data_IF_258432801165
#
_entry.id   IF_258432801165
#
_cell.length_a   1.000
_cell.length_b   1.000
_cell.length_c   1.000
_cell.angle_alpha   90.00
_cell.angle_beta   90.00
_cell.angle_gamma   90.00
#
_symmetry.space_group_name_H-M   'P 1'
#
loop_
_entity.id
_entity.type
_entity.pdbx_description
1 polymer ?
#
# COMPACT_ATOMS: atom_id res chain seq x y z
N UNK A 1 -7.75 13.05 -51.11
CA UNK A 1 -7.38 11.66 -50.33
C UNK A 1 -5.98 12.75 -49.59
N UNK A 2 -6.64 12.44 -48.35
CA UNK A 2 -6.40 11.66 -47.47
C UNK A 2 -4.82 11.06 -46.78
N UNK A 3 -3.92 11.71 -45.95
CA UNK A 3 -3.43 10.79 -44.80
C UNK A 3 -3.36 11.55 -43.63
N UNK A 4 -4.03 11.17 -43.10
CA UNK A 4 -4.31 11.77 -41.44
C UNK A 4 -3.20 11.22 -40.86
N UNK A 5 -2.70 11.92 -39.91
CA UNK A 5 -1.20 11.61 -39.69
C UNK A 5 -1.80 10.91 -38.19
N UNK A 6 -2.08 9.74 -38.57
CA UNK A 6 -2.49 8.71 -37.08
C UNK A 6 -1.24 8.92 -35.71
N UNK A 7 -1.83 9.30 -34.79
CA UNK A 7 -1.07 9.91 -33.51
C UNK A 7 -0.67 8.33 -32.84
N UNK A 8 0.50 8.21 -33.19
CA UNK A 8 1.29 6.92 -32.64
C UNK A 8 1.33 7.31 -30.84
N UNK A 9 0.54 7.19 -30.06
CA UNK A 9 0.43 7.58 -28.90
C UNK A 9 1.41 6.11 -28.58
N UNK A 10 2.94 5.66 -28.44
CA UNK A 10 3.44 4.63 -28.17
C UNK A 10 2.56 4.58 -26.43
N UNK A 11 1.83 3.34 -26.30
CA UNK A 11 1.31 3.45 -25.09
C UNK A 11 2.64 2.49 -24.58
N UNK A 12 3.40 3.00 -23.25
CA UNK A 12 4.35 2.47 -23.14
C UNK A 12 3.93 1.68 -21.76
N UNK A 13 3.05 0.82 -22.21
CA UNK A 13 2.06 0.13 -20.90
C UNK A 13 3.59 -0.34 -19.99
N UNK A 14 4.39 0.45 -19.35
CA UNK A 14 5.22 -0.54 -17.84
C UNK A 14 4.96 -0.98 -16.99
N UNK A 15 5.08 -2.57 -17.29
CA UNK A 15 4.39 -3.76 -16.68
C UNK A 15 5.47 -3.31 -15.40
N UNK A 16 4.75 -2.66 -14.31
CA UNK A 16 5.03 -2.13 -13.31
C UNK A 16 5.20 -3.75 -12.38
N UNK A 17 5.51 -4.41 -12.65
CA UNK A 17 5.40 -5.31 -11.49
C UNK A 17 5.40 -5.02 -9.95
N UNK A 18 4.08 -4.80 -9.67
CA UNK A 18 4.27 -4.10 -8.49
C UNK A 18 4.48 -4.70 -7.33
N UNK A 19 5.87 -4.58 -6.54
CA UNK A 19 6.07 -5.61 -5.35
C UNK A 19 6.40 -4.62 -4.46
N UNK A 20 5.57 -5.56 -3.45
CA UNK A 20 5.14 -4.83 -2.12
C UNK A 20 6.80 -4.68 -1.40
N UNK A 21 6.71 -3.19 -0.55
CA UNK A 21 7.57 -2.80 0.00
C UNK A 21 8.33 -2.64 1.41
N UNK A 22 8.96 -3.87 1.41
CA UNK A 22 9.64 -4.91 2.07
C UNK A 22 10.50 -3.88 3.39
N UNK A 23 10.95 -2.79 3.11
CA UNK A 23 11.38 -1.56 3.88
C UNK A 23 10.71 -0.86 4.99
N UNK A 24 9.97 -0.29 4.04
CA UNK A 24 8.53 0.49 4.71
C UNK A 24 7.87 -0.60 5.41
N UNK A 25 7.41 -1.96 5.20
CA UNK A 25 6.89 -3.13 5.78
C UNK A 25 7.76 -3.29 7.23
N UNK A 26 8.89 -3.25 6.95
CA UNK A 26 9.99 -3.91 8.30
C UNK A 26 9.91 -2.35 9.33
N UNK A 27 10.15 -1.60 8.36
CA UNK A 27 9.82 0.13 9.68
C UNK A 27 8.27 0.24 10.19
N UNK A 28 7.65 -0.21 9.81
CA UNK A 28 5.91 -0.30 10.19
C UNK A 28 5.68 -1.75 10.96
N UNK A 29 6.13 -2.52 11.05
CA UNK A 29 6.78 -3.75 11.93
C UNK A 29 7.41 -3.46 13.20
N UNK A 30 8.42 -2.69 13.04
CA UNK A 30 9.04 -2.35 14.30
C UNK A 30 8.54 -1.26 15.05
N UNK A 31 8.16 -0.45 14.46
CA UNK A 31 6.92 0.78 15.20
C UNK A 31 5.61 -0.12 16.08
N UNK A 32 4.67 -0.59 15.10
CA UNK A 32 3.99 -1.30 15.62
C UNK A 32 4.27 -2.23 16.56
N UNK A 33 4.99 -2.99 16.81
CA UNK A 33 5.81 -3.98 17.68
C UNK A 33 6.22 -3.02 19.52
N UNK A 34 7.25 -1.95 18.61
CA UNK A 34 7.78 -1.43 20.09
C UNK A 34 6.53 -0.48 20.47
N UNK A 35 5.43 0.13 19.99
CA UNK A 35 4.09 0.64 20.45
C UNK A 35 3.68 -0.57 21.33
N UNK A 36 3.25 -1.27 20.96
CA UNK A 36 2.89 -2.54 21.52
C UNK A 36 3.46 -3.15 23.35
N UNK A 37 4.85 -2.94 23.11
CA UNK A 37 5.31 -3.26 23.92
C UNK A 37 5.21 -2.21 25.00
N UNK A 38 5.42 -1.09 24.58
CA UNK A 38 5.08 0.16 25.35
C UNK A 38 3.78 0.23 25.98
N UNK A 39 2.55 -0.09 25.15
CA UNK A 39 0.99 0.02 26.13
C UNK A 39 1.14 -1.22 27.33
N UNK A 40 1.85 -2.15 26.87
CA UNK A 40 2.10 -3.59 27.84
C UNK A 40 3.15 -3.01 29.41
N UNK A 41 3.47 -1.76 29.39
CA UNK A 41 4.22 -0.97 30.30
C UNK A 41 3.56 -0.03 30.79
N UNK A 42 2.69 0.57 30.46
CA UNK A 42 2.08 1.54 30.58
C UNK A 42 1.11 1.65 31.46
N UNK A 43 0.58 0.64 31.52
CA UNK A 43 -1.02 0.74 32.39
C UNK A 43 -1.99 1.21 31.65
N UNK A 44 -1.39 2.06 30.53
CA UNK A 44 -2.62 3.19 29.76
C UNK A 44 -3.52 2.39 29.04
N UNK A 45 -3.07 1.44 28.76
CA UNK A 45 -3.59 0.36 27.17
C UNK A 45 -3.48 0.72 26.28
N UNK A 46 -2.76 1.87 25.61
CA UNK A 46 -2.56 2.54 24.69
C UNK A 46 -1.25 3.33 24.18
N UNK A 47 -0.64 3.05 23.04
CA UNK A 47 0.43 4.12 22.98
C UNK A 47 0.16 4.87 21.58
N UNK A 48 0.45 5.98 20.84
CA UNK A 48 0.11 6.51 19.66
C UNK A 48 1.68 7.40 19.37
N UNK A 49 1.80 7.15 17.92
CA UNK A 49 2.69 7.50 17.11
C UNK A 49 2.06 8.46 15.62
N UNK A 50 2.67 9.15 15.10
CA UNK A 50 2.67 9.78 13.95
C UNK A 50 3.36 8.77 12.82
N UNK A 51 2.25 8.49 12.16
CA UNK A 51 2.60 7.80 10.56
C UNK A 51 3.89 8.27 9.94
N UNK A 52 3.82 9.84 10.03
CA UNK A 52 5.06 10.37 9.05
C UNK A 52 6.39 10.25 10.15
N UNK A 53 6.29 9.37 10.89
CA UNK A 53 7.81 9.50 11.82
C UNK A 53 8.29 8.28 10.85
N UNK A 54 7.66 7.29 9.81
CA UNK A 54 8.01 6.09 9.08
C UNK A 54 7.74 6.58 7.54
N UNK A 55 7.17 7.26 6.99
CA UNK A 55 7.10 7.46 6.05
C UNK A 55 7.36 8.82 5.22
N UNK A 56 8.59 8.90 4.63
CA UNK A 56 9.62 9.43 4.00
C UNK A 56 9.29 9.98 2.96
N UNK A 57 7.90 9.43 2.16
CA UNK A 57 7.26 10.16 1.05
C UNK A 57 5.84 10.52 0.96
N UNK A 58 5.74 11.39 0.17
CA UNK A 58 4.07 11.93 -0.11
C UNK A 58 3.04 11.12 -0.41
N UNK A 59 1.73 11.52 0.39
CA UNK A 59 0.97 10.66 0.64
C UNK A 59 -0.64 11.64 0.65
N UNK A 60 -1.35 11.37 0.50
CA UNK A 60 -3.14 11.91 0.05
C UNK A 60 -3.68 11.12 1.11
N UNK A 61 -3.98 9.43 0.98
CA UNK A 61 -5.02 8.78 1.08
C UNK A 61 -4.18 7.39 1.22
N UNK A 62 -4.51 6.54 2.26
CA UNK A 62 -3.95 5.31 2.63
C UNK A 62 -5.36 4.62 2.39
N UNK A 63 -5.26 3.34 2.08
CA UNK A 63 -6.35 2.35 1.94
C UNK A 63 -5.59 1.00 3.00
N UNK A 64 -6.60 0.51 3.42
CA UNK A 64 -6.30 -1.27 3.97
C UNK A 64 -6.79 -1.95 3.15
N UNK A 65 -6.72 -3.06 2.47
CA UNK A 65 -7.55 -4.31 1.81
C UNK A 65 -7.16 -5.27 2.42
N UNK A 66 -8.23 -6.03 1.99
CA UNK A 66 -8.15 -7.69 2.95
C UNK A 66 -7.50 -8.74 1.62
N UNK A 67 -7.13 -9.82 2.54
CA UNK A 67 -6.84 -10.86 1.74
C UNK A 67 -7.68 -11.22 0.61
N UNK A 68 -6.83 -11.74 -0.20
CA UNK A 68 -7.75 -11.89 -1.61
C UNK A 68 -8.28 -11.22 -2.85
N UNK A 69 -8.30 -9.36 -2.60
CA UNK A 69 -8.41 -8.79 -3.29
C UNK A 69 -7.99 -8.74 -4.58
N UNK A 70 -7.81 -8.91 -5.63
CA UNK A 70 -7.37 -8.56 -6.61
C UNK A 70 -7.13 -7.13 -7.48
N UNK A 71 -6.17 -7.23 -8.21
CA UNK A 71 -5.73 -5.90 -8.90
C UNK A 71 -7.55 -5.01 -9.55
N UNK A 72 -7.90 -6.20 -9.89
CA UNK A 72 -9.17 -5.10 -10.54
C UNK A 72 -10.41 -4.70 -9.04
N UNK A 73 -10.61 -5.43 -8.40
CA UNK A 73 -11.36 -5.17 -7.45
C UNK A 73 -10.45 -3.82 -6.74
N UNK A 74 -9.34 -3.40 -6.26
CA UNK A 74 -8.96 -2.83 -5.95
C UNK A 74 -8.61 -1.16 -6.98
N UNK A 75 -8.36 -1.60 -7.82
CA UNK A 75 -8.63 -0.51 -9.28
C UNK A 75 -9.65 -0.02 -8.87
N UNK A 76 -11.08 -1.26 -8.89
CA UNK A 76 -12.18 -0.23 -8.98
C UNK A 76 -12.80 0.54 -7.55
N UNK A 77 -12.51 0.42 -6.08
CA UNK A 77 -12.16 0.86 -5.14
C UNK A 77 -11.62 2.34 -4.93
N UNK A 78 -10.09 1.94 -5.07
CA UNK A 78 -9.43 3.35 -5.39
C UNK A 78 -9.49 4.36 -6.74
N UNK A 79 -10.64 3.95 -7.59
CA UNK A 79 -10.58 4.77 -8.95
C UNK A 79 -9.33 5.39 -9.76
N UNK A 80 -8.69 4.29 -9.88
CA UNK A 80 -7.34 4.31 -10.63
C UNK A 80 -6.84 2.99 -10.81
N UNK A 81 -6.31 2.98 -12.09
CA UNK A 81 -5.65 1.65 -12.59
C UNK A 81 -4.46 1.55 -11.73
N UNK A 82 -4.39 0.08 -11.56
CA UNK A 82 -3.69 -0.31 -10.82
C UNK A 82 -3.60 -1.69 -10.59
N UNK A 83 -2.02 -1.82 -11.25
CA UNK A 83 -1.76 -3.74 -11.82
C UNK A 83 -0.74 -4.22 -10.63
N UNK A 84 -0.82 -4.21 -9.14
CA UNK A 84 -0.67 -4.99 -8.41
C UNK A 84 -0.76 -6.82 -8.40
N UNK A 85 -0.59 -7.71 -7.36
CA UNK A 85 -0.53 -8.84 -7.63
C UNK A 85 -1.67 -8.87 -6.75
N UNK A 86 -2.85 -9.95 -6.38
CA UNK A 86 -4.08 -10.01 -5.53
C UNK A 86 -3.15 -9.70 -3.69
N UNK A 87 -4.15 -9.64 -2.96
CA UNK A 87 -3.73 -9.81 -1.99
C UNK A 87 -3.19 -10.71 -1.25
N UNK A 88 -2.10 -11.18 -0.58
CA UNK A 88 -1.93 -12.77 -0.44
C UNK A 88 -2.93 -13.47 0.87
N UNK A 89 -2.62 -15.00 1.17
CA UNK A 89 -3.80 -15.15 1.99
C UNK A 89 -3.12 -15.09 3.48
N UNK A 90 -3.66 -14.22 4.52
CA UNK A 90 -3.25 -14.00 6.01
C UNK A 90 -2.57 -12.48 6.11
N UNK A 91 -3.02 -11.77 5.13
CA UNK A 91 -2.23 -10.65 4.66
C UNK A 91 -3.58 -9.48 4.55
N UNK A 92 -3.45 -8.05 5.27
CA UNK A 92 -4.07 -7.11 4.76
C UNK A 92 -2.71 -6.20 3.85
N UNK A 93 -3.53 -5.68 2.85
CA UNK A 93 -2.45 -4.69 2.18
C UNK A 93 -2.70 -3.55 2.60
N UNK A 94 -1.42 -3.00 2.88
CA UNK A 94 -1.75 -1.07 2.88
C UNK A 94 -1.52 -0.59 1.88
N UNK A 95 -2.23 0.24 1.31
CA UNK A 95 -1.63 0.64 0.02
C UNK A 95 -1.60 2.44 0.01
N UNK A 96 -0.71 3.48 -0.04
CA UNK A 96 -0.94 4.45 -0.90
C UNK A 96 -0.64 5.62 -1.55
N UNK A 97 -1.59 6.26 -1.73
CA UNK A 97 -1.63 6.97 -3.09
C UNK A 97 -1.41 8.43 -2.83
N UNK A 98 -1.20 9.56 -3.71
CA UNK A 98 -0.37 10.46 -3.87
C UNK A 98 -1.05 11.23 -5.21
N UNK A 99 -2.38 12.15 -5.18
CA UNK A 99 -2.46 12.67 -7.13
C UNK A 99 -2.52 11.94 -7.90
N UNK A 100 -3.45 11.09 -7.11
CA UNK A 100 -4.67 9.80 -8.32
C UNK A 100 -3.27 8.47 -8.43
N UNK A 101 -2.10 8.44 -7.96
CA UNK A 101 -1.12 7.20 -8.09
C UNK A 101 -0.78 6.32 -7.01
N UNK A 102 -0.68 5.34 -7.29
CA UNK A 102 -0.01 4.35 -6.26
C UNK A 102 1.58 4.82 -5.76
N UNK A 103 1.78 5.29 -4.86
CA UNK A 103 3.16 5.67 -4.53
C UNK A 103 4.04 4.41 -3.69
N UNK A 104 2.98 3.42 -2.71
CA UNK A 104 4.41 2.53 -1.80
C UNK A 104 2.46 1.63 -1.56
N UNK A 105 3.00 0.17 -1.43
CA UNK A 105 2.16 -0.58 -0.61
C UNK A 105 3.27 -1.61 0.17
N UNK A 106 2.48 -2.36 1.43
CA UNK A 106 2.83 -3.14 1.68
C UNK A 106 1.86 -4.06 2.20
N UNK A 107 2.30 -6.01 2.19
CA UNK A 107 1.61 -6.58 2.47
C UNK A 107 2.03 -7.06 3.87
N UNK A 108 1.01 -6.80 5.09
CA UNK A 108 0.90 -6.98 6.05
C UNK A 108 0.77 -7.77 6.56
N UNK A 109 1.25 -9.08 6.62
CA UNK A 109 0.61 -10.45 7.44
C UNK A 109 0.75 -10.31 8.96
N UNK A 110 -1.66 -10.18 9.03
CA UNK A 110 -1.73 -10.19 10.29
C UNK A 110 -1.35 -11.12 11.24
N UNK A 111 -0.41 -11.39 11.78
CA UNK A 111 -0.50 -12.08 12.93
C UNK A 111 -1.39 -11.67 14.11
N UNK A 112 -2.35 -12.29 14.65
CA UNK A 112 -3.04 -12.21 15.50
C UNK A 112 -1.74 -12.59 16.46
N UNK A 113 -1.16 -11.71 17.11
CA UNK A 113 -0.39 -11.38 18.73
C UNK A 113 -1.44 -12.44 19.67
N UNK A 114 -1.80 -13.89 19.80
CA UNK A 114 -2.57 -14.10 20.71
C UNK A 114 -1.23 -15.47 21.33
#
# INVERSE_FOLDING_TARGET
MKILKILMIVSIAMVACSKSDDKFGSQFKKLIKSHSDLTKKTAKGYSTFRLSSITDFKWEKFYVFDEFLTDKNISDIIGIEWSGRTVPSGNKRLLFINKGEVTRYVDWKWILFL
#
